data_IF_576838175473
#
_entry.id   IF_576838175473
#
_cell.length_a   1.000
_cell.length_b   1.000
_cell.length_c   1.000
_cell.angle_alpha   90.00
_cell.angle_beta   90.00
_cell.angle_gamma   90.00
#
_symmetry.space_group_name_H-M   'P 1'
#
loop_
_entity.id
_entity.type
_entity.pdbx_description
1 polymer ?
#
# COMPACT_ATOMS: atom_id res chain seq x y z
N UNK A 1 31.80 42.25 -16.66
CA UNK A 1 32.21 42.33 -14.79
C UNK A 1 31.31 41.49 -14.14
N UNK A 2 30.01 41.97 -13.65
CA UNK A 2 29.22 41.41 -12.57
C UNK A 2 28.47 39.91 -12.41
N UNK A 3 28.77 39.71 -14.23
CA UNK A 3 28.30 37.98 -14.43
C UNK A 3 29.31 37.39 -14.10
N UNK A 4 31.13 37.93 -14.04
CA UNK A 4 32.09 36.98 -13.55
C UNK A 4 31.91 36.54 -12.25
N UNK A 5 31.21 37.67 -11.25
CA UNK A 5 31.47 37.71 -9.69
C UNK A 5 30.16 36.83 -9.16
N UNK A 6 28.70 36.62 -10.17
CA UNK A 6 28.02 35.31 -9.78
C UNK A 6 28.62 34.20 -10.31
N UNK A 7 29.46 34.08 -11.08
CA UNK A 7 29.62 32.40 -11.67
C UNK A 7 30.79 32.21 -10.85
N UNK A 8 31.64 33.05 -10.23
CA UNK A 8 32.57 32.92 -9.28
C UNK A 8 32.10 32.36 -7.89
N UNK A 9 30.97 33.26 -7.50
CA UNK A 9 30.36 32.98 -6.12
C UNK A 9 29.36 31.39 -6.21
N UNK A 10 28.95 31.09 -7.76
CA UNK A 10 28.19 30.16 -7.36
C UNK A 10 29.05 28.66 -7.69
N UNK A 11 30.50 28.54 -8.02
CA UNK A 11 31.47 27.51 -7.72
C UNK A 11 31.87 27.33 -6.64
N UNK A 12 31.93 28.73 -5.99
CA UNK A 12 32.73 28.47 -4.61
C UNK A 12 32.46 27.92 -3.52
N UNK A 13 30.87 27.96 -3.82
CA UNK A 13 29.73 27.12 -2.73
C UNK A 13 29.68 26.00 -2.79
N UNK A 14 29.88 25.29 -4.30
CA UNK A 14 29.99 23.70 -4.28
C UNK A 14 31.02 22.90 -3.48
N UNK A 15 32.06 23.58 -3.34
CA UNK A 15 33.20 23.18 -3.67
C UNK A 15 33.91 23.05 -1.43
N UNK A 16 32.74 23.74 -0.92
CA UNK A 16 33.42 23.79 0.65
C UNK A 16 32.95 22.16 1.17
N UNK A 17 33.82 21.85 2.29
CA UNK A 17 34.21 20.84 2.87
C UNK A 17 32.68 20.81 4.20
N UNK A 18 31.80 19.96 4.59
CA UNK A 18 30.71 19.81 5.63
C UNK A 18 31.77 20.41 6.83
N UNK A 19 32.68 20.16 7.26
CA UNK A 19 32.78 20.51 8.54
C UNK A 19 33.12 22.67 8.28
N UNK A 20 33.46 22.91 7.68
CA UNK A 20 33.80 24.68 7.21
C UNK A 20 32.06 25.22 6.19
N UNK A 21 31.17 24.26 6.16
CA UNK A 21 30.02 24.42 5.93
C UNK A 21 29.33 25.10 7.53
N UNK A 22 29.47 23.91 8.57
CA UNK A 22 29.17 23.96 9.82
C UNK A 22 29.54 25.11 10.67
N UNK A 23 30.97 25.46 10.49
CA UNK A 23 32.04 26.77 10.74
C UNK A 23 31.31 27.67 10.65
N UNK A 24 30.31 28.24 9.33
CA UNK A 24 29.98 29.15 8.87
C UNK A 24 28.70 29.18 9.23
N UNK A 25 28.11 28.09 9.67
CA UNK A 25 26.52 27.81 9.90
C UNK A 25 26.55 28.34 11.26
N UNK A 26 27.99 27.95 12.67
CA UNK A 26 27.89 28.34 13.85
C UNK A 26 27.97 29.95 14.25
N UNK A 27 28.97 30.28 13.04
CA UNK A 27 29.42 31.60 12.97
C UNK A 27 28.46 32.69 12.67
N UNK A 28 27.36 31.98 12.22
CA UNK A 28 25.95 32.77 11.75
C UNK A 28 25.29 32.97 12.56
N UNK A 29 25.15 32.04 13.70
CA UNK A 29 24.16 31.50 14.32
C UNK A 29 24.72 32.54 15.83
N UNK A 30 25.88 32.62 16.14
CA UNK A 30 26.56 33.42 17.72
C UNK A 30 26.17 34.86 17.31
N UNK A 31 26.65 35.23 15.65
CA UNK A 31 26.28 36.67 14.92
C UNK A 31 24.87 37.04 15.49
N UNK A 32 24.23 36.35 15.28
CA UNK A 32 22.42 36.49 14.91
C UNK A 32 22.00 36.50 16.63
N UNK A 33 22.82 35.77 18.16
CA UNK A 33 22.20 35.43 18.97
C UNK A 33 22.88 36.85 19.58
N UNK A 34 24.21 37.86 19.11
CA UNK A 34 24.47 38.55 19.37
C UNK A 34 23.75 40.35 18.78
N UNK A 35 22.50 39.86 18.56
CA UNK A 35 22.30 41.20 18.25
C UNK A 35 20.76 41.78 18.98
N UNK A 36 21.02 43.22 19.13
CA UNK A 36 20.10 43.60 19.90
C UNK A 36 18.30 43.43 19.55
N UNK A 37 17.62 43.13 19.86
CA UNK A 37 15.84 42.86 19.93
C UNK A 37 15.77 43.34 18.89
N UNK A 38 15.58 45.04 18.93
CA UNK A 38 14.95 45.65 17.36
C UNK A 38 15.68 45.53 16.10
N UNK A 39 17.15 45.22 16.09
CA UNK A 39 17.45 44.63 15.12
C UNK A 39 17.05 43.36 14.58
N UNK A 40 16.69 42.38 15.36
CA UNK A 40 15.95 41.15 15.33
C UNK A 40 14.89 41.38 14.40
N UNK A 41 13.65 42.13 15.09
CA UNK A 41 12.83 42.32 14.77
C UNK A 41 12.45 43.44 13.13
N UNK A 42 13.57 43.90 13.40
CA UNK A 42 13.82 44.66 11.59
C UNK A 42 13.98 43.47 10.64
N UNK A 43 15.25 42.92 11.46
CA UNK A 43 15.28 41.77 10.28
C UNK A 43 14.03 40.57 9.31
N UNK A 44 13.56 40.54 10.82
CA UNK A 44 12.31 39.81 10.63
C UNK A 44 11.07 40.40 9.75
N UNK A 45 11.09 41.50 9.86
CA UNK A 45 10.24 42.67 9.31
C UNK A 45 10.40 42.54 7.94
N UNK A 46 11.64 42.74 7.43
CA UNK A 46 12.46 43.03 5.94
C UNK A 46 12.05 41.47 5.86
N UNK A 47 12.28 40.43 5.97
CA UNK A 47 12.33 39.43 5.58
C UNK A 47 10.94 38.73 4.99
N UNK A 48 9.54 39.39 5.72
CA UNK A 48 8.14 38.98 5.68
C UNK A 48 8.07 40.35 4.41
N UNK A 49 8.47 41.29 4.35
CA UNK A 49 8.16 42.71 3.33
C UNK A 49 8.54 41.58 2.09
N UNK A 50 10.08 41.10 1.97
CA UNK A 50 10.67 40.36 1.31
C UNK A 50 9.67 39.34 0.32
N UNK A 51 9.62 38.43 1.12
CA UNK A 51 8.32 37.33 1.03
C UNK A 51 7.18 37.61 0.12
N UNK A 52 6.38 38.85 0.92
CA UNK A 52 5.02 40.08 0.12
C UNK A 52 5.20 40.11 -0.77
N UNK A 53 6.33 41.37 -1.21
CA UNK A 53 7.06 42.32 -2.51
C UNK A 53 7.43 41.30 -3.42
N UNK A 54 7.91 40.05 -3.63
CA UNK A 54 8.27 38.43 -4.39
C UNK A 54 7.16 38.42 -5.23
N UNK A 55 7.94 39.07 -6.81
CA UNK A 55 7.14 38.62 -7.88
C UNK A 55 6.89 37.08 -7.89
N UNK A 56 5.91 36.74 -8.12
CA UNK A 56 5.55 35.47 -8.90
C UNK A 56 6.38 34.08 -9.44
N UNK A 57 7.24 34.81 -10.55
CA UNK A 57 8.67 34.15 -11.15
C UNK A 57 9.67 33.95 -10.67
N UNK A 58 9.83 34.90 -9.61
CA UNK A 58 11.02 34.56 -8.68
C UNK A 58 10.87 33.71 -7.67
N UNK A 59 9.65 33.52 -7.49
CA UNK A 59 8.57 32.98 -6.19
C UNK A 59 8.88 31.06 -7.13
N UNK A 60 8.28 30.93 -8.55
CA UNK A 60 8.47 29.82 -9.06
C UNK A 60 9.80 29.39 -9.12
N UNK A 61 10.60 30.07 -9.46
CA UNK A 61 12.23 29.67 -9.51
C UNK A 61 12.50 29.27 -8.73
N UNK A 62 12.28 30.28 -7.43
CA UNK A 62 13.03 29.49 -5.85
C UNK A 62 12.53 28.47 -5.82
N UNK A 63 10.68 27.53 -6.19
CA UNK A 63 10.48 26.63 -5.45
C UNK A 63 10.77 25.23 -7.01
N UNK A 64 11.00 25.99 -8.23
CA UNK A 64 11.68 24.94 -9.15
C UNK A 64 13.27 24.26 -8.81
N UNK A 65 13.86 25.32 -7.98
CA UNK A 65 15.41 25.32 -7.91
C UNK A 65 15.56 24.42 -6.51
N UNK A 66 14.82 24.37 -5.53
CA UNK A 66 13.78 23.24 -4.25
C UNK A 66 13.96 21.80 -5.20
N UNK A 67 12.55 21.77 -5.77
CA UNK A 67 12.29 20.61 -6.27
C UNK A 67 13.63 19.73 -7.08
N UNK A 68 14.27 20.77 -8.61
CA UNK A 68 15.45 19.75 -8.92
C UNK A 68 16.55 19.65 -7.88
N UNK A 69 17.05 20.59 -6.78
CA UNK A 69 17.75 19.51 -5.79
C UNK A 69 17.28 18.66 -4.64
N UNK A 70 15.96 18.41 -4.64
CA UNK A 70 15.44 16.76 -3.98
C UNK A 70 15.27 16.16 -4.80
N UNK A 71 15.03 16.01 -5.83
CA UNK A 71 15.03 15.64 -6.62
C UNK A 71 16.73 15.08 -7.13
N UNK A 72 17.61 15.53 -7.16
CA UNK A 72 18.94 15.55 -7.22
C UNK A 72 19.94 14.60 -6.06
N UNK A 73 19.34 14.53 -4.71
CA UNK A 73 19.71 14.10 -3.83
C UNK A 73 19.65 12.25 -3.85
N UNK A 74 20.08 11.58 -3.23
CA UNK A 74 20.44 10.02 -2.90
C UNK A 74 19.21 9.57 -2.37
N UNK A 75 18.68 8.00 -2.46
CA UNK A 75 17.39 7.83 -1.99
C UNK A 75 17.30 7.84 0.03
N UNK A 76 18.94 7.66 0.42
CA UNK A 76 18.91 7.51 2.00
C UNK A 76 19.10 8.98 2.30
N UNK A 77 19.67 10.12 1.74
CA UNK A 77 19.97 11.67 1.95
C UNK A 77 18.08 12.23 2.32
N UNK A 78 17.32 11.69 1.21
CA UNK A 78 15.19 11.57 0.71
C UNK A 78 15.27 11.30 2.08
N UNK A 79 14.77 10.08 2.28
CA UNK A 79 14.68 9.33 3.53
C UNK A 79 14.95 10.39 5.28
N UNK A 80 16.23 10.51 5.24
CA UNK A 80 16.99 11.39 6.29
C UNK A 80 16.13 12.83 6.21
N UNK A 81 16.02 13.61 5.25
CA UNK A 81 15.31 14.71 5.27
C UNK A 81 13.44 14.73 5.34
N UNK A 82 13.05 13.76 5.45
CA UNK A 82 11.66 13.53 5.47
C UNK A 82 11.57 13.14 7.00
N UNK A 83 12.49 11.97 7.69
CA UNK A 83 12.77 12.03 9.41
C UNK A 83 13.05 13.53 10.17
N UNK A 84 13.81 13.88 9.51
CA UNK A 84 14.51 15.10 10.33
C UNK A 84 13.01 16.18 10.46
N UNK A 85 12.27 16.20 9.42
CA UNK A 85 11.30 17.32 8.92
C UNK A 85 10.11 16.56 9.64
N UNK A 86 10.15 15.02 9.86
CA UNK A 86 8.87 15.00 10.91
C UNK A 86 9.68 15.01 11.67
N UNK A 87 10.29 14.82 12.66
CA UNK A 87 10.73 15.22 14.07
C UNK A 87 10.40 16.56 14.52
N UNK A 88 11.25 17.41 13.79
CA UNK A 88 11.26 18.58 13.73
C UNK A 88 9.68 19.52 14.09
N UNK A 89 8.44 18.81 13.41
CA UNK A 89 7.22 19.49 13.24
C UNK A 89 6.46 18.46 14.46
N UNK A 90 7.20 17.21 14.91
CA UNK A 90 6.75 16.89 15.90
C UNK A 90 6.91 17.33 17.39
N UNK A 91 8.21 17.88 17.65
CA UNK A 91 8.59 18.80 18.51
C UNK A 91 8.05 20.05 18.71
N UNK A 92 8.05 20.96 17.16
CA UNK A 92 7.07 22.08 17.49
C UNK A 92 5.91 22.08 17.90
N UNK A 93 5.12 20.60 17.64
CA UNK A 93 3.70 20.86 18.02
C UNK A 93 3.65 20.40 19.58
N UNK A 94 4.89 19.55 20.21
CA UNK A 94 4.72 19.44 21.66
C UNK A 94 4.89 20.62 22.33
N UNK A 95 5.71 21.28 22.02
CA UNK A 95 6.20 22.98 22.37
C UNK A 95 4.98 24.09 22.42
N UNK A 96 3.82 23.87 21.72
CA UNK A 96 2.62 24.38 21.14
C UNK A 96 1.89 24.43 22.68
N UNK A 97 1.73 25.29 23.73
CA UNK A 97 0.28 25.75 24.33
C UNK A 97 -1.20 25.03 23.98
N UNK A 98 -1.59 24.41 25.00
CA UNK A 98 -3.20 23.65 24.75
C UNK A 98 -4.25 24.79 23.41
N UNK A 99 -4.12 25.55 23.69
CA UNK A 99 -4.89 26.91 23.21
C UNK A 99 -4.53 26.84 21.86
N UNK A 100 -3.28 27.19 21.86
CA UNK A 100 -2.37 27.16 19.86
C UNK A 100 -2.82 25.94 19.67
N UNK A 101 -2.46 24.48 20.13
CA UNK A 101 -2.87 23.22 19.01
C UNK A 101 -3.98 23.42 19.25
N UNK A 102 -5.28 23.53 19.89
CA UNK A 102 -7.09 23.73 19.37
C UNK A 102 -6.62 24.67 18.48
N UNK A 103 -6.40 25.76 18.28
CA UNK A 103 -6.72 26.70 16.87
C UNK A 103 -6.09 25.94 15.59
N UNK A 104 -4.73 25.38 15.67
CA UNK A 104 -3.96 24.72 14.74
C UNK A 104 -5.01 23.71 13.95
N UNK A 105 -5.19 23.01 14.99
CA UNK A 105 -6.20 21.85 14.85
C UNK A 105 -7.57 22.35 13.84
N UNK A 106 -8.07 23.65 14.30
CA UNK A 106 -9.02 23.87 14.03
C UNK A 106 -8.82 24.69 12.23
N UNK A 107 -8.06 25.31 12.03
CA UNK A 107 -7.14 25.59 11.02
C UNK A 107 -7.64 24.46 10.14
N UNK A 108 -6.28 23.18 10.10
CA UNK A 108 -6.12 22.40 9.56
C UNK A 108 -7.49 21.39 8.89
N UNK A 109 -8.71 21.62 9.93
CA UNK A 109 -9.74 21.08 10.01
C UNK A 109 -10.70 21.78 8.70
N UNK A 110 -10.64 23.16 8.68
CA UNK A 110 -11.41 24.02 7.72
C UNK A 110 -10.38 24.29 6.54
N UNK A 111 -9.11 24.10 6.20
CA UNK A 111 -8.29 23.71 4.97
C UNK A 111 -8.81 22.52 4.49
N UNK A 112 -9.43 21.23 5.36
CA UNK A 112 -9.46 19.93 4.90
C UNK A 112 -11.13 20.45 3.98
N UNK A 113 -11.70 20.87 4.98
CA UNK A 113 -13.17 21.43 4.63
C UNK A 113 -13.19 22.42 2.75
N UNK A 114 -12.23 23.12 3.01
CA UNK A 114 -11.77 24.22 1.52
C UNK A 114 -11.73 23.17 0.92
N UNK A 115 -11.07 22.48 0.78
CA UNK A 115 -10.20 21.65 -0.16
C UNK A 115 -11.43 20.53 -0.53
N UNK A 116 -12.16 20.35 0.22
CA UNK A 116 -13.25 19.55 -0.78
C UNK A 116 -14.41 20.48 -1.48
N UNK A 117 -14.35 21.94 -1.55
CA UNK A 117 -15.27 22.51 -2.28
C UNK A 117 -14.78 22.42 -3.73
N UNK A 118 -14.42 21.61 -4.23
CA UNK A 118 -14.21 21.46 -5.65
C UNK A 118 -15.09 20.48 -6.08
N UNK A 119 -15.90 21.14 -7.31
CA UNK A 119 -17.18 20.44 -7.60
C UNK A 119 -16.34 19.20 -8.20
N UNK A 120 -16.85 18.38 -6.89
CA UNK A 120 -16.53 16.88 -7.57
C UNK A 120 -17.52 16.74 -8.63
N UNK A 121 -17.13 16.28 -9.93
CA UNK A 121 -17.22 15.79 -11.09
C UNK A 121 -17.74 14.29 -10.87
N UNK A 122 -18.74 13.38 -11.43
CA UNK A 122 -19.10 12.27 -11.33
C UNK A 122 -18.22 11.35 -12.04
N UNK A 123 -17.43 11.87 -12.98
CA UNK A 123 -16.25 11.51 -13.70
C UNK A 123 -15.15 10.91 -12.74
N UNK A 124 -15.05 12.04 -11.85
CA UNK A 124 -13.95 11.89 -10.45
C UNK A 124 -14.55 10.51 -9.66
N UNK A 125 -15.68 10.41 -9.69
CA UNK A 125 -16.02 9.36 -8.49
C UNK A 125 -16.30 7.84 -9.73
N UNK A 126 -16.29 7.86 -10.73
CA UNK A 126 -16.46 6.51 -11.34
C UNK A 126 -14.94 6.27 -11.89
N UNK A 127 -14.05 7.02 -11.57
CA UNK A 127 -12.75 6.81 -12.25
C UNK A 127 -12.32 6.43 -10.43
N UNK A 128 -12.56 6.66 -9.39
CA UNK A 128 -12.40 6.55 -8.07
C UNK A 128 -13.15 5.09 -7.92
N UNK A 129 -14.20 4.84 -8.17
CA UNK A 129 -15.31 3.41 -8.45
C UNK A 129 -14.36 2.58 -9.20
N UNK A 130 -13.70 2.69 -10.26
CA UNK A 130 -13.19 1.66 -11.52
C UNK A 130 -11.50 1.44 -10.79
N UNK A 131 -10.85 2.22 -10.15
CA UNK A 131 -9.72 1.96 -9.63
C UNK A 131 -9.75 1.21 -7.99
N UNK A 132 -10.72 1.37 -7.48
CA UNK A 132 -11.64 0.56 -6.30
C UNK A 132 -11.76 -0.96 -6.62
N UNK A 133 -12.86 -1.32 -7.79
CA UNK A 133 -12.94 -2.42 -7.74
C UNK A 133 -12.00 -3.18 -9.05
N UNK A 134 -10.84 -2.64 -9.39
CA UNK A 134 -9.89 -3.40 -9.94
C UNK A 134 -9.10 -4.02 -8.95
N UNK A 135 -9.12 -3.81 -7.57
CA UNK A 135 -8.56 -4.21 -6.61
C UNK A 135 -9.66 -5.05 -6.01
N UNK A 136 -8.80 -6.29 -6.78
CA UNK A 136 -9.39 -7.64 -5.95
C UNK A 136 -8.35 -8.53 -4.70
N UNK A 137 -9.02 -9.08 -3.85
CA UNK A 137 -8.63 -10.24 -3.02
C UNK A 137 -6.93 -10.73 -2.86
N UNK A 138 -5.75 -9.60 -3.18
CA UNK A 138 -4.55 -10.16 -3.72
C UNK A 138 -3.74 -10.37 -2.62
N UNK A 139 -4.22 -9.73 -1.15
CA UNK A 139 -3.30 -10.06 0.04
C UNK A 139 -3.32 -11.32 0.53
N UNK A 140 -2.16 -11.99 0.87
CA UNK A 140 -2.48 -12.97 1.45
C UNK A 140 -2.12 -12.90 3.00
N UNK A 141 -3.35 -13.58 4.09
CA UNK A 141 -2.61 -13.88 5.60
C UNK A 141 -1.41 -14.49 6.19
N UNK A 142 -0.82 -13.73 6.46
CA UNK A 142 0.31 -15.29 6.63
C UNK A 142 -0.44 -16.29 8.51
N UNK A 143 -0.91 -15.82 8.70
CA UNK A 143 -1.89 -17.08 9.44
C UNK A 143 -2.70 -17.75 9.27
N UNK A 144 -3.98 -16.93 8.71
CA UNK A 144 -5.12 -17.88 8.18
C UNK A 144 -4.88 -18.19 6.52
N UNK A 145 -3.91 -17.92 6.00
CA UNK A 145 -3.74 -18.15 4.35
C UNK A 145 -4.81 -17.73 3.36
N UNK A 146 -5.91 -16.86 4.32
CA UNK A 146 -7.10 -16.30 2.61
C UNK A 146 -6.28 -14.88 2.17
N UNK A 147 -7.18 -15.12 1.36
CA UNK A 147 -6.85 -13.71 0.18
C UNK A 147 -7.83 -12.86 0.63
N UNK A 148 -7.50 -11.29 0.87
CA UNK A 148 -8.09 -10.48 0.96
C UNK A 148 -8.27 -9.41 0.70
N UNK A 149 -9.14 -8.40 0.58
CA UNK A 149 -8.46 -6.91 -0.23
C UNK A 149 -7.55 -5.83 0.86
N UNK A 150 -6.76 -5.10 0.32
CA UNK A 150 -5.52 -4.49 1.25
C UNK A 150 -6.46 -3.98 2.44
N UNK A 151 -8.05 -3.21 2.35
CA UNK A 151 -8.48 -2.21 3.37
C UNK A 151 -8.32 -3.43 4.55
N UNK A 152 -8.57 -4.63 4.45
CA UNK A 152 -8.30 -6.09 5.63
C UNK A 152 -7.39 -6.25 6.25
N UNK A 153 -6.19 -5.40 5.29
CA UNK A 153 -4.83 -6.27 6.05
C UNK A 153 -3.69 -5.59 6.66
N UNK A 154 -3.01 -5.56 7.12
CA UNK A 154 -1.91 -4.91 7.76
C UNK A 154 0.06 -5.65 7.02
N UNK A 155 0.66 -4.56 6.54
CA UNK A 155 1.92 -5.09 6.88
C UNK A 155 2.24 -5.73 8.03
N UNK A 156 3.25 -7.34 7.89
CA UNK A 156 3.38 -8.17 9.12
C UNK A 156 4.25 -7.55 9.76
N UNK A 157 4.61 -7.17 10.58
CA UNK A 157 5.60 -7.03 11.76
C UNK A 157 5.80 -8.30 12.77
N UNK A 158 7.10 -8.90 13.07
CA UNK A 158 6.76 -10.83 13.38
C UNK A 158 6.67 -10.13 14.94
N UNK A 159 7.64 -8.64 15.31
CA UNK A 159 8.00 -8.43 16.37
C UNK A 159 6.79 -8.12 17.24
N UNK A 160 5.52 -7.93 17.04
CA UNK A 160 4.62 -6.90 17.61
C UNK A 160 3.85 -8.42 17.99
N UNK A 161 4.02 -9.75 18.09
CA UNK A 161 3.30 -10.79 18.73
C UNK A 161 4.29 -11.52 19.59
N UNK A 162 3.85 -12.32 20.58
CA UNK A 162 4.50 -13.00 21.20
C UNK A 162 4.20 -14.52 21.13
N UNK A 163 3.41 -15.08 20.08
CA UNK A 163 3.14 -16.39 19.48
C UNK A 163 3.89 -15.88 17.94
N UNK A 164 4.85 -16.44 17.78
CA UNK A 164 5.52 -16.53 16.51
C UNK A 164 5.20 -17.95 15.96
N UNK A 165 5.16 -19.14 15.87
CA UNK A 165 5.15 -20.45 15.36
C UNK A 165 3.49 -20.85 14.49
N UNK A 166 2.76 -19.55 14.42
CA UNK A 166 1.49 -19.38 14.20
C UNK A 166 1.79 -19.10 12.62
N UNK A 167 2.94 -18.14 12.05
CA UNK A 167 3.48 -17.34 10.79
C UNK A 167 3.56 -18.49 9.97
N UNK A 168 2.87 -18.96 8.70
CA UNK A 168 2.98 -19.80 7.35
C UNK A 168 3.40 -18.61 6.79
N UNK A 169 5.18 -18.13 6.43
CA UNK A 169 5.12 -17.34 5.35
C UNK A 169 4.64 -17.75 3.65
N UNK A 170 3.81 -17.07 3.61
CA UNK A 170 3.42 -16.40 2.32
C UNK A 170 3.17 -15.31 1.86
N UNK A 171 4.46 -14.49 1.11
CA UNK A 171 4.34 -13.68 0.28
C UNK A 171 3.13 -13.40 -0.83
N UNK A 172 2.53 -11.85 -0.59
CA UNK A 172 1.26 -11.61 -1.47
C UNK A 172 2.45 -11.36 -2.65
N UNK A 173 1.69 -10.80 -3.70
CA UNK A 173 1.93 -10.50 -5.22
C UNK A 173 2.73 -9.26 -5.15
N UNK A 174 3.27 -8.76 -4.34
CA UNK A 174 3.91 -7.52 -3.90
C UNK A 174 4.92 -7.89 -3.28
N UNK A 175 5.34 -9.11 -3.07
CA UNK A 175 6.70 -9.59 -2.23
C UNK A 175 6.23 -9.29 -0.66
N UNK A 176 5.28 -8.61 0.11
CA UNK A 176 5.08 -8.37 0.88
C UNK A 176 4.48 -9.12 2.04
N UNK A 177 4.97 -9.48 3.09
CA UNK A 177 3.81 -10.24 3.94
C UNK A 177 2.67 -9.07 4.83
N UNK A 178 1.70 -10.04 4.99
CA UNK A 178 0.80 -9.33 5.27
C UNK A 178 -0.05 -10.14 6.50
N UNK A 179 -0.87 -9.68 7.18
CA UNK A 179 -1.58 -10.32 8.21
C UNK A 179 -3.27 -9.04 8.21
N UNK A 180 -4.16 -10.03 8.30
CA UNK A 180 -5.57 -9.49 7.87
C UNK A 180 -5.92 -8.72 10.02
N UNK A 181 -6.79 -7.97 9.74
CA UNK A 181 -7.02 -7.47 11.21
C UNK A 181 -7.73 -8.41 12.25
N UNK A 182 -8.52 -9.60 11.53
CA UNK A 182 -8.98 -10.53 12.60
C UNK A 182 -8.04 -11.58 13.24
N UNK A 183 -6.64 -11.74 12.05
CA UNK A 183 -5.68 -12.51 13.28
C UNK A 183 -4.87 -11.31 14.16
N UNK A 184 -4.50 -10.36 13.54
CA UNK A 184 -3.96 -9.06 14.04
C UNK A 184 -4.43 -9.00 15.73
N UNK A 185 -5.94 -8.92 15.70
CA UNK A 185 -6.63 -8.31 17.08
C UNK A 185 -6.19 -10.08 18.09
N UNK A 186 -6.33 -10.96 17.18
CA UNK A 186 -6.13 -12.43 18.16
C UNK A 186 -5.45 -12.74 18.70
N UNK A 187 -3.93 -11.91 17.68
CA UNK A 187 -2.41 -12.48 18.10
C UNK A 187 -2.15 -11.45 18.96
N UNK A 188 -2.37 -10.04 19.27
CA UNK A 188 -2.35 -9.13 20.25
C UNK A 188 -3.05 -9.59 21.53
N UNK A 189 -3.54 -10.43 21.86
CA UNK A 189 -4.53 -11.02 22.98
C UNK A 189 -3.70 -12.48 23.17
N UNK A 190 -2.28 -12.60 22.43
CA UNK A 190 -1.50 -13.80 22.58
C UNK A 190 -2.33 -15.06 22.46
N UNK A 191 -3.60 -14.75 21.39
CA UNK A 191 -4.33 -15.96 21.18
C UNK A 191 -4.19 -16.46 19.89
N UNK A 192 -4.74 -17.67 19.39
CA UNK A 192 -4.68 -18.25 18.51
C UNK A 192 -5.60 -18.05 17.62
N UNK A 193 -5.62 -17.89 16.10
CA UNK A 193 -6.85 -17.21 15.77
C UNK A 193 -7.77 -18.72 15.15
N UNK A 194 -8.91 -18.90 15.37
CA UNK A 194 -9.38 -19.98 15.12
C UNK A 194 -9.25 -20.32 13.51
N UNK A 195 -9.45 -19.69 12.44
CA UNK A 195 -8.92 -19.71 11.10
C UNK A 195 -7.56 -20.02 11.12
N UNK A 196 -6.72 -20.49 11.64
CA UNK A 196 -5.60 -20.41 11.81
C UNK A 196 -5.06 -21.39 10.82
N UNK A 197 -3.73 -21.02 9.43
CA UNK A 197 -3.88 -22.17 8.92
C UNK A 197 -2.87 -23.65 9.61
N UNK A 198 -2.37 -23.32 11.32
CA UNK A 198 -1.50 -24.14 11.76
C UNK A 198 -2.99 -25.05 12.57
N UNK A 199 -4.30 -24.86 12.15
CA UNK A 199 -5.31 -25.55 13.00
C UNK A 199 -5.81 -26.85 12.21
N UNK A 200 -4.67 -27.14 11.53
CA UNK A 200 -4.62 -28.01 10.20
C UNK A 200 -6.17 -27.76 9.35
N UNK A 201 -5.69 -26.73 8.96
CA UNK A 201 -6.48 -25.68 8.05
C UNK A 201 -5.75 -25.32 6.76
N UNK A 202 -4.79 -25.95 6.81
CA UNK A 202 -3.67 -25.66 5.66
C UNK A 202 -4.12 -26.14 4.85
N UNK A 203 -3.39 -26.27 3.26
CA UNK A 203 -4.52 -26.95 2.12
C UNK A 203 -2.79 -27.64 1.65
N UNK A 204 -3.04 -28.80 1.21
CA UNK A 204 -1.86 -29.48 0.65
C UNK A 204 -1.29 -29.08 -0.26
N UNK A 205 -0.18 -28.91 -0.74
CA UNK A 205 0.22 -29.02 -2.44
C UNK A 205 -0.67 -30.07 -3.43
N UNK A 206 -1.05 -28.95 -4.68
CA UNK A 206 -1.73 -30.13 -5.41
C UNK A 206 -0.63 -30.94 -5.87
N UNK A 207 -0.69 -32.25 -5.89
CA UNK A 207 0.35 -33.40 -6.93
C UNK A 207 0.37 -33.04 -7.94
N UNK A 208 1.52 -32.97 -8.28
CA UNK A 208 2.14 -32.73 -9.73
C UNK A 208 1.52 -33.75 -11.16
N UNK A 209 0.69 -34.87 -10.70
CA UNK A 209 -0.09 -35.67 -11.63
C UNK A 209 -1.85 -34.84 -11.74
N UNK A 210 -1.89 -34.41 -10.55
CA UNK A 210 -3.28 -33.29 -10.91
C UNK A 210 -2.83 -32.43 -11.41
N UNK A 211 -2.06 -31.41 -11.22
CA UNK A 211 -1.48 -30.31 -11.58
C UNK A 211 -1.39 -30.24 -13.08
N UNK A 212 -0.80 -31.35 -14.05
CA UNK A 212 -0.77 -31.58 -15.24
C UNK A 212 -2.19 -32.07 -16.22
N UNK A 213 -3.11 -31.81 -15.16
CA UNK A 213 -4.48 -32.06 -15.83
C UNK A 213 -5.28 -30.78 -16.40
N UNK A 214 -5.34 -31.55 -17.91
CA UNK A 214 -6.67 -30.34 -18.39
C UNK A 214 -8.11 -29.75 -17.62
N UNK A 215 -8.62 -29.13 -17.42
CA UNK A 215 -10.00 -28.64 -16.89
C UNK A 215 -10.90 -29.58 -17.09
N UNK A 216 -11.01 -29.96 -18.46
CA UNK A 216 -12.56 -31.10 -18.88
C UNK A 216 -11.50 -32.47 -17.77
N UNK A 217 -10.02 -32.88 -17.51
CA UNK A 217 -9.65 -34.48 -16.92
C UNK A 217 -9.86 -34.07 -15.65
N UNK A 218 -9.53 -32.53 -14.67
CA UNK A 218 -10.11 -32.52 -13.58
C UNK A 218 -11.74 -32.68 -13.53
N UNK A 219 -12.59 -32.07 -13.73
CA UNK A 219 -13.80 -32.54 -13.90
C UNK A 219 -14.27 -33.74 -14.04
N UNK A 220 -13.48 -34.54 -14.97
CA UNK A 220 -13.94 -35.87 -15.06
C UNK A 220 -13.54 -36.98 -13.73
N UNK A 221 -12.27 -36.72 -13.29
CA UNK A 221 -11.47 -37.39 -11.84
C UNK A 221 -11.93 -36.87 -10.60
N UNK A 222 -12.74 -36.06 -10.86
CA UNK A 222 -13.52 -35.21 -9.58
C UNK A 222 -14.14 -36.26 -9.04
N UNK A 223 -14.03 -36.44 -7.60
CA UNK A 223 -14.49 -38.04 -6.64
C UNK A 223 -16.25 -37.46 -6.04
N UNK A 224 -16.37 -36.03 -6.53
CA UNK A 224 -17.44 -34.82 -6.07
C UNK A 224 -17.86 -33.85 -7.00
N UNK A 225 -18.99 -33.93 -7.45
CA UNK A 225 -19.61 -32.68 -8.36
C UNK A 225 -20.64 -31.57 -7.38
N UNK A 226 -20.78 -30.45 -7.31
CA UNK A 226 -20.78 -29.39 -6.26
C UNK A 226 -21.69 -28.98 -7.35
N UNK A 227 -23.41 -28.60 -7.01
CA UNK A 227 -24.38 -28.05 -7.86
C UNK A 227 -24.72 -26.61 -6.84
N UNK A 228 -24.39 -25.52 -6.94
CA UNK A 228 -24.92 -24.34 -6.39
C UNK A 228 -25.61 -23.49 -7.19
N UNK A 229 -26.41 -23.27 -6.65
CA UNK A 229 -27.66 -21.96 -7.02
C UNK A 229 -27.08 -20.54 -6.86
N UNK A 230 -26.55 -19.90 -7.67
CA UNK A 230 -26.24 -18.76 -7.71
C UNK A 230 -27.20 -17.69 -8.52
N UNK A 231 -27.58 -16.50 -7.49
CA UNK A 231 -28.56 -15.85 -7.70
C UNK A 231 -28.08 -14.42 -7.91
N UNK A 232 -28.75 -13.45 -8.72
CA UNK A 232 -28.39 -12.10 -8.13
C UNK A 232 -29.74 -11.42 -7.15
N UNK A 233 -28.83 -10.65 -6.66
CA UNK A 233 -29.34 -9.86 -5.41
C UNK A 233 -30.47 -8.61 -6.15
N UNK A 234 -31.75 -8.15 -5.95
CA UNK A 234 -32.20 -7.23 -6.07
C UNK A 234 -31.63 -5.83 -6.12
N UNK A 235 -30.68 -5.51 -4.66
CA UNK A 235 -30.18 -4.60 -4.76
C UNK A 235 -28.65 -4.86 -4.25
N UNK A 236 -27.75 -4.13 -5.32
CA UNK A 236 -26.11 -4.35 -5.29
C UNK A 236 -25.81 -5.07 -7.03
N UNK A 237 -27.20 -6.29 -7.42
CA UNK A 237 -26.81 -6.54 -8.35
C UNK A 237 -25.06 -7.32 -8.09
N UNK A 238 -25.27 -8.04 -6.74
CA UNK A 238 -23.98 -9.12 -6.55
C UNK A 238 -24.55 -10.38 -6.90
N UNK A 239 -23.53 -11.61 -7.10
CA UNK A 239 -24.25 -12.83 -6.93
C UNK A 239 -24.15 -13.81 -5.58
N UNK A 240 -25.32 -14.14 -5.22
CA UNK A 240 -25.12 -14.77 -4.16
C UNK A 240 -25.86 -16.12 -4.63
N UNK A 241 -25.13 -17.19 -3.07
CA UNK A 241 -24.99 -18.84 -3.47
C UNK A 241 -26.68 -18.36 -2.71
N UNK A 242 -28.40 -19.78 -2.92
CA UNK A 242 -28.80 -19.62 -2.58
C UNK A 242 -29.95 -21.12 -2.68
N UNK A 243 -29.66 -21.05 -1.32
CA UNK A 243 -30.50 -22.82 -0.73
C UNK A 243 -29.25 -23.92 -0.27
N UNK A 244 -29.69 -24.55 -0.60
CA UNK A 244 -28.69 -25.82 0.06
C UNK A 244 -27.55 -25.61 -1.14
N UNK A 245 -26.44 -26.27 -1.09
CA UNK A 245 -25.32 -26.77 -1.66
C UNK A 245 -25.51 -28.61 -2.16
N UNK A 246 -26.04 -29.00 -3.28
CA UNK A 246 -26.15 -30.28 -3.68
C UNK A 246 -24.53 -30.88 -3.72
N UNK A 247 -23.79 -31.75 -2.97
CA UNK A 247 -22.54 -32.61 -3.14
C UNK A 247 -23.03 -33.51 -3.64
N UNK A 248 -22.77 -34.41 -5.24
CA UNK A 248 -23.19 -35.75 -6.03
C UNK A 248 -21.72 -36.18 -5.60
N UNK A 249 -21.42 -37.47 -5.40
CA UNK A 249 -20.56 -38.30 -5.05
C UNK A 249 -20.45 -38.82 -6.64
N UNK A 250 -19.00 -39.06 -7.36
CA UNK A 250 -18.59 -39.52 -8.31
C UNK A 250 -18.00 -40.97 -8.07
N UNK A 251 -18.52 -42.21 -9.06
CA UNK A 251 -17.36 -43.41 -9.29
C UNK A 251 -16.77 -42.88 -10.50
N UNK A 252 -15.27 -42.84 -10.44
CA UNK A 252 -14.45 -41.99 -11.71
C UNK A 252 -14.43 -42.93 -12.19
N UNK A 253 -13.98 -44.29 -11.86
CA UNK A 253 -14.00 -45.76 -12.31
C UNK A 253 -15.52 -45.82 -13.24
N UNK A 254 -16.69 -45.52 -12.98
CA UNK A 254 -17.74 -45.72 -13.84
C UNK A 254 -18.00 -44.98 -15.45
N UNK A 255 -17.44 -43.84 -15.01
CA UNK A 255 -17.06 -42.53 -16.04
C UNK A 255 -16.41 -42.82 -17.15
N UNK A 256 -14.89 -43.90 -16.59
CA UNK A 256 -14.21 -44.01 -17.46
C UNK A 256 -15.05 -44.86 -18.96
N UNK A 257 -15.92 -45.81 -18.06
CA UNK A 257 -17.00 -46.54 -19.28
C UNK A 257 -17.57 -46.38 -19.68
N UNK A 258 -18.29 -45.26 -19.30
CA UNK A 258 -19.35 -44.39 -20.00
C UNK A 258 -18.48 -43.51 -21.44
N UNK A 259 -17.31 -43.06 -21.42
CA UNK A 259 -16.93 -42.11 -22.35
C UNK A 259 -16.25 -42.91 -23.20
N UNK A 260 -16.60 -42.04 -24.94
CA UNK A 260 -16.65 -42.86 -26.01
C UNK A 260 -14.79 -43.30 -26.28
N UNK A 261 -14.82 -44.34 -26.30
CA UNK A 261 -13.74 -45.49 -26.63
C UNK A 261 -13.05 -44.91 -28.40
N UNK A 262 -11.54 -44.28 -28.12
CA UNK A 262 -11.02 -44.13 -29.43
C UNK A 262 -11.28 -45.31 -30.51
N UNK A 263 -11.56 -45.18 -31.62
CA UNK A 263 -11.76 -46.38 -32.58
C UNK A 263 -10.87 -47.44 -32.63
N UNK A 264 -9.40 -47.63 -32.39
CA UNK A 264 -8.91 -48.68 -32.43
C UNK A 264 -9.25 -49.41 -30.83
N UNK A 265 -9.41 -49.31 -30.32
CA UNK A 265 -10.33 -50.22 -29.06
C UNK A 265 -12.01 -50.49 -28.94
N UNK A 266 -12.46 -49.97 -30.08
CA UNK A 266 -13.79 -50.58 -30.38
C UNK A 266 -13.81 -51.75 -30.95
N UNK A 267 -14.01 -52.64 -30.01
CA UNK A 267 -14.03 -54.64 -30.37
C UNK A 267 -15.74 -54.44 -31.35
N UNK A 268 -15.04 -54.70 -33.00
CA UNK A 268 -16.22 -55.43 -33.44
C UNK A 268 -17.85 -55.55 -33.36
N UNK A 269 -18.36 -54.51 -34.28
CA UNK A 269 -19.63 -54.81 -34.71
C UNK A 269 -19.56 -55.43 -36.03
N UNK A 270 -18.59 -56.28 -36.46
CA UNK A 270 -19.53 -57.28 -37.72
C UNK A 270 -19.64 -58.91 -37.30
N UNK A 271 -20.20 -59.26 -38.27
CA UNK A 271 -20.72 -60.93 -37.99
C UNK A 271 -21.61 -61.12 -37.06
N UNK A 272 -23.37 -60.54 -37.58
CA UNK A 272 -24.19 -61.39 -37.77
C UNK A 272 -25.67 -60.92 -38.79
N UNK A 273 -24.83 -61.68 -40.39
CA UNK A 273 -25.95 -61.99 -41.32
C UNK A 273 -25.37 -63.01 -42.12
N UNK A 274 -26.25 -64.00 -41.76
CA UNK A 274 -25.57 -65.49 -42.09
C UNK A 274 -27.25 -65.88 -41.60
#
# INVERSE_FOLDING_TARGET
MKDDLLTKNGNYKQTRGEEQKEKLSENRRAKYQDLDQSRKEDLLTKNMNYKQTMGEEQKEKLLGNRIAKYNAMDILMKKELVSVNANRTMEERMALDPKQKGVLNREKEQQLIQNKSEPHNIDMYIEQLKKKIKAGPFYICCVCNRTLYKKSVIILKKTKYSVQNCFMVQCSFDGNEYICKTCHTKLLKSQLPCQAAVNNLFVDETPAELAALEKLEQILIAQRIVFEKIVIMPKGQQGKIKGAICNVPVECNQTGTVLPRPPDRSDHFADNFA
#
